data_IF_986413134019
#
_entry.id   IF_986413134019
#
_cell.length_a   1.000
_cell.length_b   1.000
_cell.length_c   1.000
_cell.angle_alpha   90.00
_cell.angle_beta   90.00
_cell.angle_gamma   90.00
#
_symmetry.space_group_name_H-M   'P 1'
#
loop_
_entity.id
_entity.type
_entity.pdbx_description
1 polymer ?
#
# COMPACT_ATOMS: atom_id res chain seq x y z
N UNK A 1 9.95 -14.73 12.52
CA UNK A 1 11.43 -14.07 12.32
C UNK A 1 11.37 -12.78 13.13
N UNK A 2 11.93 -12.64 13.77
CA UNK A 2 12.09 -11.54 13.98
C UNK A 2 13.91 -10.70 13.73
N UNK A 3 13.89 -9.57 13.73
CA UNK A 3 15.12 -8.65 12.88
C UNK A 3 15.57 -7.74 14.45
N UNK A 4 16.50 -8.38 14.76
CA UNK A 4 17.15 -7.55 16.10
C UNK A 4 17.76 -6.27 15.29
N UNK A 5 17.77 -5.12 15.96
CA UNK A 5 17.85 -3.64 16.16
C UNK A 5 19.23 -3.26 16.89
N UNK A 6 20.50 -2.68 16.56
CA UNK A 6 21.38 -2.60 17.60
C UNK A 6 20.62 -1.32 18.41
N UNK A 7 20.97 -1.09 19.98
CA UNK A 7 21.11 -0.09 20.52
C UNK A 7 20.99 1.36 19.81
N UNK A 8 22.27 1.37 19.37
CA UNK A 8 22.44 2.75 18.44
C UNK A 8 21.70 2.84 16.96
N UNK A 9 20.98 2.10 16.12
CA UNK A 9 20.56 2.11 15.28
C UNK A 9 19.22 2.50 15.68
N UNK A 10 18.72 2.04 16.67
CA UNK A 10 17.36 2.63 17.33
C UNK A 10 17.10 4.20 18.17
N UNK A 11 18.36 4.37 18.68
CA UNK A 11 18.44 5.88 19.32
C UNK A 11 18.38 6.59 18.10
N UNK A 12 19.29 6.60 16.77
CA UNK A 12 18.77 7.73 15.78
C UNK A 12 17.79 7.75 14.99
N UNK A 13 17.21 6.13 15.30
CA UNK A 13 16.13 6.54 14.22
C UNK A 13 15.42 6.89 14.73
N UNK A 14 14.72 8.22 13.63
CA UNK A 14 13.27 9.13 13.55
C UNK A 14 11.81 8.24 13.52
N UNK A 15 11.05 8.43 14.30
CA UNK A 15 9.73 7.99 14.11
C UNK A 15 9.16 9.00 12.70
N UNK A 16 8.17 7.86 11.64
CA UNK A 16 7.72 8.14 11.22
C UNK A 16 6.93 9.40 10.79
N UNK A 17 6.80 10.69 10.03
CA UNK A 17 6.92 11.53 9.94
C UNK A 17 4.99 11.94 9.92
N UNK A 18 4.42 10.46 9.60
CA UNK A 18 3.12 10.74 9.11
C UNK A 18 2.36 9.80 10.83
N UNK A 19 2.95 9.55 11.56
CA UNK A 19 2.66 7.79 12.80
C UNK A 19 1.83 8.75 13.78
N UNK A 20 1.43 10.24 14.01
CA UNK A 20 0.26 10.65 14.00
C UNK A 20 -0.86 10.74 13.42
N UNK A 21 -1.19 10.80 11.83
CA UNK A 21 -1.94 10.79 10.93
C UNK A 21 -2.03 9.68 10.14
N UNK A 22 -1.61 8.66 10.33
CA UNK A 22 -1.46 7.32 9.41
C UNK A 22 -2.91 6.78 9.63
N UNK A 23 -3.22 6.53 10.91
CA UNK A 23 -4.47 5.94 11.18
C UNK A 23 -5.95 6.51 10.14
N UNK A 24 -5.81 8.02 10.66
CA UNK A 24 -6.78 8.67 9.85
C UNK A 24 -6.91 8.83 8.27
N UNK A 25 -5.63 9.03 7.81
CA UNK A 25 -5.34 8.97 6.16
C UNK A 25 -6.02 7.04 5.55
N UNK A 26 -5.70 6.30 6.79
CA UNK A 26 -5.90 4.86 6.25
C UNK A 26 -7.86 4.87 6.44
N UNK A 27 -8.08 5.08 7.27
CA UNK A 27 -9.44 5.26 7.50
C UNK A 27 -10.32 5.74 6.23
N UNK A 28 -9.95 7.56 5.85
CA UNK A 28 -10.53 7.85 4.90
C UNK A 28 -10.76 7.52 3.79
N UNK A 29 -9.28 6.72 3.51
CA UNK A 29 -9.02 6.18 2.05
C UNK A 29 -9.73 5.05 1.53
N UNK A 30 -9.68 4.09 2.97
CA UNK A 30 -10.61 2.81 2.86
C UNK A 30 -12.34 3.37 2.78
N UNK A 31 -12.97 4.77 3.32
CA UNK A 31 -13.61 5.00 3.60
C UNK A 31 -14.34 5.55 1.72
N UNK A 32 -13.45 6.41 1.46
CA UNK A 32 -13.70 7.39 0.13
C UNK A 32 -13.31 6.81 -1.14
N UNK A 33 -12.03 6.10 -1.03
CA UNK A 33 -11.25 5.75 -2.41
C UNK A 33 -11.27 4.20 -2.39
N UNK A 34 -12.25 3.52 -2.10
CA UNK A 34 -12.49 2.09 -2.50
C UNK A 34 -11.71 1.22 -3.70
N UNK A 35 -12.62 2.25 -4.40
CA UNK A 35 -12.39 1.43 -6.18
C UNK A 35 -10.54 1.90 -6.43
N UNK A 36 -10.27 2.92 -6.08
CA UNK A 36 -8.70 3.29 -6.44
C UNK A 36 -7.76 2.40 -6.15
N UNK A 37 -8.16 2.55 -4.63
CA UNK A 37 -7.46 0.78 -3.88
C UNK A 37 -7.55 -0.17 -4.39
N UNK A 38 -8.91 -0.63 -5.08
CA UNK A 38 -8.62 -2.04 -5.83
C UNK A 38 -8.28 -1.67 -7.44
N UNK A 39 -7.96 -0.59 -7.90
CA UNK A 39 -7.51 -0.14 -8.79
C UNK A 39 -6.06 -0.48 -8.56
N UNK A 40 -5.21 -0.16 -7.82
CA UNK A 40 -3.74 -0.16 -7.44
C UNK A 40 -3.68 -1.35 -7.43
N UNK A 41 -4.44 -2.63 -7.05
CA UNK A 41 -3.74 -4.14 -7.22
C UNK A 41 -3.68 -4.51 -8.50
N UNK A 42 -4.47 -3.97 -9.63
CA UNK A 42 -4.52 -4.37 -11.46
C UNK A 42 -3.42 -3.65 -11.44
N UNK A 43 -3.25 -2.07 -11.47
CA UNK A 43 -2.36 -1.60 -12.17
C UNK A 43 -0.41 -1.81 -11.58
N UNK A 44 -0.60 -1.31 -10.38
CA UNK A 44 0.72 -1.53 -9.76
C UNK A 44 1.39 -3.02 -9.00
N UNK A 45 0.66 -3.46 -9.01
CA UNK A 45 0.87 -5.05 -8.04
C UNK A 45 1.08 -6.02 -9.72
N UNK A 46 2.02 -6.84 -9.60
CA UNK A 46 1.53 -8.30 -10.79
C UNK A 46 1.09 -9.11 -10.04
N UNK A 47 -0.17 -9.58 -10.32
CA UNK A 47 -0.99 -10.63 -9.80
C UNK A 47 -1.58 -11.65 -10.58
N UNK A 48 -1.55 -12.96 -10.68
CA UNK A 48 -1.57 -13.97 -11.55
C UNK A 48 -2.90 -14.40 -11.02
N UNK A 49 -4.07 -13.73 -10.19
CA UNK A 49 -5.03 -14.01 -9.85
C UNK A 49 -5.90 -12.96 -9.57
N UNK A 50 -6.89 -13.49 -9.10
CA UNK A 50 -8.69 -12.71 -8.93
C UNK A 50 -8.31 -11.60 -7.50
N UNK A 51 -8.39 -10.13 -7.47
CA UNK A 51 -8.63 -9.19 -6.44
C UNK A 51 -10.52 -9.42 -5.85
N UNK A 52 -10.74 -10.10 -4.63
CA UNK A 52 -12.54 -9.80 -4.50
C UNK A 52 -12.03 -8.44 -3.65
N UNK A 53 -11.39 -8.45 -2.85
CA UNK A 53 -11.39 -7.44 -1.54
C UNK A 53 -10.17 -6.66 -1.69
N UNK A 54 -9.92 -5.15 -1.53
CA UNK A 54 -8.58 -4.99 -1.14
C UNK A 54 -9.13 -3.90 -0.27
N UNK A 55 -8.11 -3.37 1.20
CA UNK A 55 -8.25 -2.33 2.36
C UNK A 55 -6.35 -2.15 2.39
N UNK A 56 -6.23 -0.98 2.46
CA UNK A 56 -4.91 -0.10 2.89
C UNK A 56 -4.98 -0.39 4.52
N UNK A 57 -3.84 -1.38 4.63
CA UNK A 57 -3.61 -1.20 6.24
C UNK A 57 -2.65 -0.30 6.88
N UNK A 58 -1.87 -0.06 6.55
CA UNK A 58 -1.32 1.37 7.17
C UNK A 58 -0.65 2.48 5.69
N UNK A 59 0.17 3.41 6.29
CA UNK A 59 0.87 4.29 5.65
C UNK A 59 2.00 4.77 6.22
N UNK A 60 2.67 5.33 5.30
CA UNK A 60 4.51 5.66 6.01
C UNK A 60 4.87 6.76 5.54
N UNK A 61 6.32 7.23 5.32
CA UNK A 61 6.59 8.16 4.23
C UNK A 61 7.42 7.80 3.08
N UNK A 62 7.51 6.63 2.67
CA UNK A 62 7.65 5.78 1.75
C UNK A 62 6.74 4.84 0.88
N UNK A 63 5.49 5.15 1.30
CA UNK A 63 4.09 4.63 0.77
C UNK A 63 2.86 3.70 1.49
N UNK A 64 2.36 2.67 0.90
CA UNK A 64 1.32 1.64 1.75
C UNK A 64 1.09 0.78 1.71
N UNK A 65 0.28 0.19 2.89
CA UNK A 65 0.59 -1.66 2.42
C UNK A 65 -0.80 -1.64 2.41
N UNK A 66 -1.18 -2.97 1.46
CA UNK A 66 -2.80 -2.99 0.86
C UNK A 66 -2.69 -4.06 1.54
N UNK A 67 -3.82 -4.78 2.30
CA UNK A 67 -4.37 -6.39 2.86
C UNK A 67 -5.22 -6.58 0.94
N UNK A 68 -4.99 -7.54 0.43
CA UNK A 68 -5.64 -7.87 -0.37
C UNK A 68 -6.05 -9.75 -0.37
N UNK A 69 -7.17 -9.95 -0.73
CA UNK A 69 -8.21 -10.77 -0.11
C UNK A 69 -8.33 -11.22 -2.11
N UNK A 70 -8.36 -12.77 -2.02
CA UNK A 70 -8.54 -13.71 -3.27
C UNK A 70 -9.36 -15.21 -2.82
N UNK A 71 -10.40 -15.30 -3.26
CA UNK A 71 -11.21 -16.31 -3.16
C UNK A 71 -10.72 -17.46 -3.36
N UNK A 72 -9.28 -17.59 -4.07
CA UNK A 72 -8.60 -18.66 -4.52
C UNK A 72 -7.55 -18.99 -3.79
N UNK A 73 -7.03 -18.14 -3.59
CA UNK A 73 -5.62 -17.74 -3.38
C UNK A 73 -5.05 -17.51 -1.81
N UNK A 74 -5.97 -16.84 -1.13
CA UNK A 74 -6.29 -16.60 0.21
C UNK A 74 -6.11 -14.92 0.23
N UNK A 75 -5.57 -14.29 1.47
CA UNK A 75 -4.74 -13.34 1.87
C UNK A 75 -3.61 -12.88 1.94
N UNK A 76 -3.26 -11.53 1.97
CA UNK A 76 -1.43 -11.18 0.91
C UNK A 76 -1.84 -10.05 1.73
N UNK A 77 -0.68 -9.74 1.75
CA UNK A 77 -0.03 -7.91 2.35
C UNK A 77 0.77 -7.92 1.15
N UNK A 78 0.72 -6.56 0.73
CA UNK A 78 1.70 -6.26 -0.44
C UNK A 78 1.88 -4.86 -0.36
N UNK A 79 3.44 -4.29 -0.37
CA UNK A 79 3.74 -3.02 -0.40
C UNK A 79 3.78 -2.29 -1.43
N UNK A 80 3.33 -0.86 -1.62
CA UNK A 80 3.15 -0.06 -3.12
C UNK A 80 4.05 0.92 -1.74
N UNK A 81 5.07 1.98 -3.15
CA UNK A 81 6.00 3.05 -2.67
C UNK A 81 4.92 3.99 -3.21
N UNK A 82 4.96 5.09 -2.49
CA UNK A 82 5.24 6.82 -3.34
C UNK A 82 6.53 6.27 -4.06
N UNK A 83 5.63 7.36 -5.50
CA UNK A 83 7.04 7.61 -6.44
C UNK A 83 8.17 8.28 -5.80
N UNK A 84 8.02 9.43 -4.74
CA UNK A 84 8.76 10.15 -3.37
C UNK A 84 8.73 9.88 -2.21
N UNK A 85 9.72 10.32 -1.35
CA UNK A 85 9.56 10.19 -0.23
C UNK A 85 8.29 11.16 0.26
N UNK A 86 7.54 11.23 0.84
CA UNK A 86 6.98 12.09 1.90
C UNK A 86 6.87 12.89 3.10
N UNK A 87 6.63 13.98 3.39
CA UNK A 87 7.17 14.15 4.88
C UNK A 87 5.84 14.81 5.24
N UNK A 88 4.78 15.18 5.15
CA UNK A 88 3.85 15.49 5.99
C UNK A 88 2.09 14.66 5.43
N UNK A 89 1.10 15.05 5.96
CA UNK A 89 0.18 14.23 5.47
C UNK A 89 -0.53 14.89 4.14
N UNK A 90 -0.09 16.18 3.91
CA UNK A 90 -0.37 16.76 2.67
C UNK A 90 0.26 16.33 1.72
N UNK A 91 1.79 16.15 1.32
CA UNK A 91 2.46 15.02 0.63
C UNK A 91 1.26 13.64 0.58
N UNK A 92 1.59 13.13 1.64
CA UNK A 92 1.53 11.64 1.88
C UNK A 92 -0.56 11.45 1.04
N UNK A 93 -1.67 12.64 0.99
CA UNK A 93 -2.89 12.80 0.32
C UNK A 93 -2.58 13.31 -1.00
N UNK A 94 -2.15 14.15 -1.48
CA UNK A 94 -1.36 14.73 -2.94
C UNK A 94 -0.70 13.38 -3.67
N UNK A 95 0.43 12.17 -3.25
CA UNK A 95 0.83 11.06 -3.65
C UNK A 95 0.01 10.50 -4.00
N UNK A 96 -0.60 9.80 -3.24
CA UNK A 96 -1.85 8.83 -3.28
C UNK A 96 -3.07 9.23 -4.73
N UNK A 97 -3.44 10.60 -4.67
CA UNK A 97 -4.45 11.41 -5.53
C UNK A 97 -3.63 11.10 -6.98
N UNK A 98 -2.31 11.44 -7.39
CA UNK A 98 -1.65 10.98 -7.99
C UNK A 98 -1.63 9.89 -9.08
N UNK A 99 -1.20 8.97 -7.59
CA UNK A 99 -1.38 7.44 -8.36
C UNK A 99 -2.37 7.04 -8.46
N UNK A 100 -3.69 7.64 -7.81
CA UNK A 100 -5.14 7.33 -8.35
C UNK A 100 -5.57 7.76 -9.76
N UNK A 101 -5.32 9.31 -10.19
CA UNK A 101 -5.02 9.45 -11.20
C UNK A 101 -4.07 8.48 -12.69
N UNK A 102 -2.76 8.33 -12.42
CA UNK A 102 -2.24 7.57 -13.48
C UNK A 102 -2.86 5.82 -13.24
N UNK A 103 -3.14 5.66 -12.21
CA UNK A 103 -3.84 4.09 -12.16
C UNK A 103 -5.41 4.24 -13.31
N UNK A 104 -5.88 4.89 -13.41
CA UNK A 104 -7.39 5.47 -13.73
C UNK A 104 -6.98 5.86 -15.39
N UNK A 105 -5.64 6.40 -15.86
CA UNK A 105 -5.28 6.55 -17.03
C UNK A 105 -4.72 5.44 -17.97
N UNK A 106 -4.00 4.86 -16.94
CA UNK A 106 -3.72 3.32 -17.55
C UNK A 106 -4.69 2.52 -17.71
N UNK A 107 -5.60 1.90 -16.70
CA UNK A 107 -6.91 1.24 -16.60
C UNK A 107 -7.53 1.80 -18.28
N UNK A 108 -7.58 3.76 -18.34
CA UNK A 108 -8.60 3.37 -19.40
C UNK A 108 -7.66 3.36 -21.15
N UNK A 109 -6.66 2.68 -21.21
CA UNK A 109 -5.72 3.11 -22.05
C UNK A 109 -5.39 4.25 -22.60
N UNK A 110 -5.53 5.62 -21.77
CA UNK A 110 -5.03 6.51 -21.98
C UNK A 110 -3.42 7.02 -21.69
N UNK A 111 -2.31 6.09 -20.74
CA UNK A 111 -1.18 5.81 -20.73
C UNK A 111 -0.85 4.96 -20.81
N UNK A 112 0.35 4.40 -21.77
CA UNK A 112 1.33 3.28 -20.77
C UNK A 112 1.49 3.10 -20.09
N UNK A 113 1.46 1.57 -19.10
CA UNK A 113 2.23 1.89 -17.58
C UNK A 113 3.86 1.60 -18.14
N UNK A 114 4.71 2.99 -17.60
CA UNK A 114 6.41 3.13 -17.98
C UNK A 114 6.65 3.32 -16.43
N UNK A 115 6.31 2.03 -15.71
CA UNK A 115 6.75 1.64 -14.50
C UNK A 115 7.02 -0.18 -14.44
N UNK A 116 7.54 -0.43 -13.08
CA UNK A 116 7.80 -2.26 -12.77
C UNK A 116 6.80 -2.08 -11.44
N UNK A 117 5.68 -3.08 -11.91
CA UNK A 117 5.06 -4.03 -11.13
C UNK A 117 5.71 -4.45 -9.82
N UNK A 118 4.75 -4.19 -8.86
CA UNK A 118 5.32 -4.73 -7.00
C UNK A 118 5.03 -6.58 -7.40
N UNK A 119 6.19 -7.07 -7.64
CA UNK A 119 6.28 -8.55 -7.43
C UNK A 119 5.73 -9.27 -5.76
N UNK A 120 6.24 -8.92 -5.05
CA UNK A 120 6.25 -9.47 -3.71
C UNK A 120 5.19 -9.42 -2.75
N UNK A 121 4.45 -10.24 -2.18
CA UNK A 121 3.14 -10.83 -1.98
C UNK A 121 3.92 -11.32 -0.74
N UNK A 122 3.51 -10.93 0.49
CA UNK A 122 3.59 -11.49 1.98
C UNK A 122 1.98 -12.26 2.22
N UNK A 123 2.17 -13.42 1.84
CA UNK A 123 0.92 -14.87 2.03
C UNK A 123 0.60 -14.62 3.57
N UNK A 124 -0.53 -14.08 4.02
CA UNK A 124 -0.94 -13.95 5.27
C UNK A 124 -1.94 -15.46 5.45
N UNK A 125 -1.21 -16.52 6.64
CA UNK A 125 -1.55 -17.47 6.99
C UNK A 125 -2.68 -16.79 8.22
N UNK A 126 -3.48 -17.10 8.76
CA UNK A 126 -4.54 -16.71 9.82
C UNK A 126 -3.52 -18.51 10.66
N UNK A 127 -3.08 -17.89 11.32
CA UNK A 127 -2.54 -19.31 12.63
C UNK A 127 -4.21 -19.01 14.02
N UNK A 128 -5.24 -19.17 13.39
CA UNK A 128 -6.52 -19.64 14.25
C UNK A 128 -5.72 -20.10 15.39
N UNK A 129 -5.74 -18.94 16.58
CA UNK A 129 -5.95 -18.99 17.95
C UNK A 129 -7.22 -20.24 17.66
N UNK A 130 -7.39 -21.48 18.27
CA UNK A 130 -8.91 -22.48 19.18
C UNK A 130 -9.12 -20.73 20.30
#
# INVERSE_FOLDING_TARGET
DGVWVTSSDYKNANPDPLCNSAEEIVNAINTNNREDVHRFCNVYVDLDFQVSEAKMIWVDRLGFDLRIYSPQKGVFDVRIPFPREVTDEKGAKSSFNGMSQLAWEVEKNFHAPDFEKVKQLKKIVYSGGR
#
